data_IF_132409560163
#
_entry.id   IF_132409560163
#
_cell.length_a   1.000
_cell.length_b   1.000
_cell.length_c   1.000
_cell.angle_alpha   90.00
_cell.angle_beta   90.00
_cell.angle_gamma   90.00
#
_symmetry.space_group_name_H-M   'P 1'
#
loop_
_entity.id
_entity.type
_entity.pdbx_description
1 polymer ?
#
# COMPACT_ATOMS: atom_id res chain seq x y z
N UNK A 1 -20.09 33.90 -7.03
CA UNK A 1 -20.14 32.63 -6.41
C UNK A 1 -19.24 32.82 -4.98
N UNK A 2 -18.39 32.75 -4.70
CA UNK A 2 -17.39 32.75 -3.75
C UNK A 2 -17.86 34.11 -2.17
N UNK A 3 -18.35 34.85 -2.21
CA UNK A 3 -18.84 36.20 -1.75
C UNK A 3 -20.49 35.50 -1.33
N UNK A 4 -21.33 35.08 -2.55
CA UNK A 4 -22.48 34.11 -1.73
C UNK A 4 -22.64 33.29 -0.92
N UNK A 5 -21.52 32.33 -1.00
CA UNK A 5 -21.03 31.32 -0.24
C UNK A 5 -20.75 31.71 1.25
N UNK A 6 -19.67 32.55 1.50
CA UNK A 6 -19.67 33.50 2.55
C UNK A 6 -20.53 33.95 3.46
N UNK A 7 -21.39 34.93 2.92
CA UNK A 7 -22.62 35.37 2.92
C UNK A 7 -23.59 34.43 4.00
N UNK A 8 -24.26 33.11 2.79
CA UNK A 8 -24.64 32.68 3.52
C UNK A 8 -24.59 31.72 4.40
N UNK A 9 -22.93 30.92 4.53
CA UNK A 9 -22.56 30.41 5.60
C UNK A 9 -22.74 31.45 7.08
N UNK A 10 -22.17 32.64 7.18
CA UNK A 10 -21.93 33.21 8.35
C UNK A 10 -23.33 33.55 8.23
N UNK A 11 -24.16 33.87 7.31
CA UNK A 11 -26.10 34.07 8.03
C UNK A 11 -26.31 32.32 8.81
N UNK A 12 -26.16 31.08 8.21
CA UNK A 12 -26.60 29.76 8.92
C UNK A 12 -25.70 29.75 10.17
N UNK A 13 -24.63 30.56 10.39
CA UNK A 13 -23.77 30.35 11.51
C UNK A 13 -24.76 31.11 12.44
N UNK A 14 -24.47 32.54 12.37
CA UNK A 14 -25.25 33.47 13.09
C UNK A 14 -26.58 33.04 13.67
N UNK A 15 -27.08 32.49 12.58
CA UNK A 15 -28.75 31.77 13.24
C UNK A 15 -28.68 30.69 13.97
N UNK A 16 -27.74 29.94 13.45
CA UNK A 16 -27.48 28.77 14.73
C UNK A 16 -26.92 29.32 16.22
N UNK A 17 -25.95 30.10 16.32
CA UNK A 17 -25.17 30.84 17.15
C UNK A 17 -26.66 31.04 17.63
N UNK A 18 -27.48 32.29 17.36
CA UNK A 18 -28.43 32.79 18.26
C UNK A 18 -29.54 32.06 18.80
N UNK A 19 -30.07 30.83 17.87
CA UNK A 19 -31.37 29.94 18.95
C UNK A 19 -30.92 28.51 18.98
N UNK A 20 -28.97 28.12 19.29
CA UNK A 20 -28.41 27.10 19.71
C UNK A 20 -29.14 26.44 20.86
N UNK A 21 -29.48 27.54 21.90
CA UNK A 21 -29.91 26.76 23.48
C UNK A 21 -31.21 26.97 23.21
N UNK A 22 -31.68 25.30 23.01
CA UNK A 22 -32.80 24.38 23.16
C UNK A 22 -32.71 23.02 22.31
N UNK A 23 -33.63 22.39 22.40
CA UNK A 23 -34.05 21.33 21.88
C UNK A 23 -33.80 20.83 20.61
N UNK A 24 -33.97 22.07 19.50
CA UNK A 24 -33.37 22.21 17.99
C UNK A 24 -32.64 22.58 17.83
N UNK A 25 -31.44 21.55 18.13
CA UNK A 25 -30.31 21.08 17.73
C UNK A 25 -29.69 20.22 16.90
N UNK A 26 -31.20 19.01 16.71
CA UNK A 26 -30.81 18.53 15.58
C UNK A 26 -31.26 18.78 13.97
N UNK A 27 -32.22 19.79 14.18
CA UNK A 27 -32.44 20.60 12.53
C UNK A 27 -31.02 21.20 12.30
N UNK A 28 -30.08 21.90 13.40
CA UNK A 28 -29.43 22.68 12.64
C UNK A 28 -27.98 21.98 12.35
N UNK A 29 -28.08 20.29 12.79
CA UNK A 29 -27.04 19.38 12.42
C UNK A 29 -27.22 18.73 11.23
N UNK A 30 -28.69 18.47 11.35
CA UNK A 30 -29.52 18.06 9.62
C UNK A 30 -29.11 19.34 8.79
N UNK A 31 -28.98 20.68 9.10
CA UNK A 31 -29.23 21.50 8.05
C UNK A 31 -27.83 21.77 8.16
N UNK A 32 -26.65 22.03 8.43
CA UNK A 32 -24.77 21.79 8.87
C UNK A 32 -24.13 20.19 7.67
N UNK A 33 -25.10 19.39 7.54
CA UNK A 33 -24.80 17.84 7.03
C UNK A 33 -25.52 18.25 5.45
N UNK A 34 -26.63 19.03 5.52
CA UNK A 34 -27.17 19.30 3.98
C UNK A 34 -26.37 19.83 3.43
N UNK A 35 -25.68 20.99 3.65
CA UNK A 35 -24.99 22.55 3.48
C UNK A 35 -23.22 21.70 3.05
N UNK A 36 -23.07 20.99 3.73
CA UNK A 36 -21.72 19.93 3.41
C UNK A 36 -22.07 19.18 2.13
N UNK A 37 -22.81 18.29 2.54
CA UNK A 37 -23.11 17.51 0.93
C UNK A 37 -23.33 18.10 -0.30
N UNK A 38 -24.09 19.37 -0.49
CA UNK A 38 -24.43 20.56 -1.26
C UNK A 38 -23.06 21.30 -1.56
N UNK A 39 -22.80 21.14 -0.86
CA UNK A 39 -20.79 21.47 -0.72
C UNK A 39 -19.84 20.43 -1.50
N UNK A 40 -20.27 19.58 -1.58
CA UNK A 40 -19.75 18.47 -2.16
C UNK A 40 -19.57 18.18 -3.42
N UNK A 41 -21.08 18.53 -3.93
CA UNK A 41 -21.67 18.56 -5.34
C UNK A 41 -20.75 19.65 -5.82
N UNK A 42 -20.92 20.58 -5.41
CA UNK A 42 -20.71 22.57 -6.16
C UNK A 42 -18.85 22.30 -6.50
N UNK A 43 -18.32 22.24 -5.16
CA UNK A 43 -16.93 21.93 -5.71
C UNK A 43 -16.44 21.03 -6.86
N UNK A 44 -16.72 20.01 -6.84
CA UNK A 44 -16.93 18.43 -7.63
C UNK A 44 -17.44 19.19 -9.13
N UNK A 45 -18.79 19.57 -9.26
CA UNK A 45 -18.92 20.22 -10.71
C UNK A 45 -18.32 21.49 -11.00
N UNK A 46 -18.00 21.98 -10.24
CA UNK A 46 -17.18 23.63 -10.54
C UNK A 46 -15.80 23.49 -11.45
N UNK A 47 -15.20 21.79 -11.22
CA UNK A 47 -13.83 22.11 -11.70
C UNK A 47 -14.15 20.56 -12.86
N UNK A 48 -13.10 20.35 -13.85
CA UNK A 48 -13.22 19.44 -14.99
C UNK A 48 -12.25 18.07 -14.01
N UNK A 49 -12.22 18.44 -13.14
CA UNK A 49 -11.35 17.20 -12.41
C UNK A 49 -11.65 17.36 -10.47
N UNK A 50 -12.47 15.80 -10.08
CA UNK A 50 -12.86 15.83 -8.76
C UNK A 50 -11.75 16.22 -7.88
N UNK A 51 -12.27 17.41 -7.13
CA UNK A 51 -11.32 17.85 -5.83
C UNK A 51 -11.08 17.13 -4.86
N UNK A 52 -11.89 16.18 -4.57
CA UNK A 52 -11.90 15.03 -3.67
C UNK A 52 -13.01 14.55 -3.53
N UNK A 53 -12.04 12.87 -3.35
CA UNK A 53 -13.74 11.90 -3.48
C UNK A 53 -14.61 12.09 -2.41
N UNK A 54 -15.86 11.00 -2.69
CA UNK A 54 -16.61 11.22 -1.74
C UNK A 54 -16.44 10.66 -0.44
N UNK A 55 -16.08 9.40 -0.48
CA UNK A 55 -15.68 8.63 0.78
C UNK A 55 -14.22 9.56 1.85
N UNK A 56 -13.60 10.14 0.95
CA UNK A 56 -12.33 10.70 1.70
C UNK A 56 -13.02 12.19 2.18
N UNK A 57 -13.89 13.29 1.74
CA UNK A 57 -15.18 13.89 2.09
C UNK A 57 -16.10 13.63 3.13
N UNK A 58 -16.36 12.37 2.81
CA UNK A 58 -16.94 12.08 4.06
C UNK A 58 -16.42 11.62 5.55
N UNK A 59 -15.10 11.53 5.45
CA UNK A 59 -14.24 10.86 6.66
C UNK A 59 -13.65 12.53 6.70
N UNK A 60 -13.59 13.10 6.03
CA UNK A 60 -13.19 14.81 6.67
C UNK A 60 -14.97 15.23 7.64
N UNK A 61 -15.97 14.88 6.82
CA UNK A 61 -16.95 15.20 8.28
C UNK A 61 -17.09 14.51 9.21
N UNK A 62 -16.51 13.32 9.34
CA UNK A 62 -16.40 11.91 10.30
C UNK A 62 -15.46 12.63 11.37
N UNK A 63 -14.30 13.47 10.74
CA UNK A 63 -12.61 14.23 11.50
C UNK A 63 -13.54 15.22 12.00
N UNK A 64 -14.19 16.14 11.58
CA UNK A 64 -14.35 17.30 11.79
C UNK A 64 -15.38 16.81 13.57
N UNK A 65 -16.13 16.25 13.29
CA UNK A 65 -17.78 15.76 14.11
C UNK A 65 -16.66 15.29 15.03
N UNK A 66 -15.84 14.02 15.24
CA UNK A 66 -15.24 13.58 15.87
C UNK A 66 -14.11 14.45 16.66
N UNK A 67 -13.66 15.68 16.36
CA UNK A 67 -12.72 16.84 16.95
C UNK A 67 -13.21 17.30 17.67
N UNK A 68 -14.88 18.06 16.95
CA UNK A 68 -15.00 18.82 17.81
C UNK A 68 -15.83 18.47 19.24
N UNK A 69 -16.57 17.04 19.60
CA UNK A 69 -16.86 16.27 20.38
C UNK A 69 -15.85 15.97 21.50
N UNK A 70 -14.75 16.27 20.51
CA UNK A 70 -13.59 15.28 21.99
C UNK A 70 -13.10 17.15 22.35
N UNK A 71 -13.22 17.77 21.68
CA UNK A 71 -13.13 19.61 22.52
C UNK A 71 -14.13 19.53 24.11
N UNK A 72 -15.25 19.42 22.85
CA UNK A 72 -16.26 19.91 24.35
C UNK A 72 -16.02 19.01 25.40
N UNK A 73 -16.02 17.68 25.12
CA UNK A 73 -15.63 16.69 26.44
C UNK A 73 -14.47 16.72 27.09
N UNK A 74 -13.28 17.77 26.60
CA UNK A 74 -12.27 18.19 27.21
C UNK A 74 -12.64 19.47 28.42
N UNK A 75 -13.01 20.25 27.47
CA UNK A 75 -13.57 21.33 28.13
C UNK A 75 -14.64 21.33 29.43
N UNK A 76 -15.53 20.18 29.13
CA UNK A 76 -16.29 19.83 30.09
C UNK A 76 -15.44 19.42 31.71
N UNK A 77 -15.06 18.28 31.31
CA UNK A 77 -13.61 17.45 31.64
C UNK A 77 -12.88 18.48 32.46
N UNK A 78 -12.50 19.48 32.36
CA UNK A 78 -11.33 20.75 32.06
C UNK A 78 -12.32 21.47 33.58
N UNK A 79 -13.87 21.30 33.64
CA UNK A 79 -14.49 22.50 34.38
C UNK A 79 -14.27 24.19 34.00
N UNK A 80 -13.96 23.90 32.84
CA UNK A 80 -14.21 25.47 31.83
C UNK A 80 -15.42 25.57 31.70
N UNK A 81 -16.00 24.77 31.19
CA UNK A 81 -17.76 25.01 30.46
C UNK A 81 -18.65 24.25 32.52
N UNK A 82 -19.80 24.46 32.10
CA UNK A 82 -20.31 23.91 33.16
C UNK A 82 -21.28 22.78 32.72
N UNK A 83 -21.55 22.54 31.62
CA UNK A 83 -22.54 21.30 31.07
C UNK A 83 -22.54 21.06 29.36
N UNK A 84 -21.79 19.98 29.18
CA UNK A 84 -22.15 18.97 27.46
C UNK A 84 -23.31 20.01 27.53
N UNK A 85 -23.90 20.92 26.66
CA UNK A 85 -25.02 21.11 25.76
C UNK A 85 -25.18 20.56 24.63
N UNK A 86 -25.61 20.21 23.77
CA UNK A 86 -25.59 19.98 22.46
C UNK A 86 -25.79 20.80 20.99
N UNK A 87 -25.47 21.59 21.18
CA UNK A 87 -25.03 22.75 20.37
C UNK A 87 -23.12 23.28 20.43
N UNK A 88 -22.62 23.07 21.41
CA UNK A 88 -21.23 23.94 21.72
C UNK A 88 -20.45 23.70 20.54
N UNK A 89 -20.23 22.62 19.93
CA UNK A 89 -19.33 22.46 18.80
C UNK A 89 -20.07 22.55 17.83
N UNK A 90 -21.62 22.98 17.68
CA UNK A 90 -22.44 23.49 16.69
C UNK A 90 -22.73 25.01 16.09
N UNK A 91 -22.61 25.55 17.47
CA UNK A 91 -22.31 26.84 17.64
C UNK A 91 -21.09 27.21 17.34
N UNK A 92 -19.80 26.35 16.90
CA UNK A 92 -18.76 26.70 16.60
C UNK A 92 -18.08 26.14 15.04
N UNK A 93 -18.93 25.81 14.49
CA UNK A 93 -18.13 26.20 12.93
C UNK A 93 -18.12 24.46 12.77
N UNK A 94 -17.62 23.35 13.55
CA UNK A 94 -16.91 22.68 12.66
C UNK A 94 -17.24 22.04 11.31
N UNK A 95 -18.76 21.52 11.19
CA UNK A 95 -19.22 20.93 9.73
C UNK A 95 -19.26 22.29 8.78
N UNK A 96 -19.68 23.20 9.13
CA UNK A 96 -19.45 24.71 8.36
C UNK A 96 -18.58 24.67 7.46
N UNK A 97 -17.34 24.29 8.37
CA UNK A 97 -15.89 25.11 7.93
C UNK A 97 -15.34 24.29 7.13
N UNK A 98 -16.11 22.96 6.80
CA UNK A 98 -15.58 22.01 5.92
C UNK A 98 -16.33 22.87 4.55
N UNK A 99 -17.28 23.70 4.75
CA UNK A 99 -17.68 23.87 3.57
C UNK A 99 -16.55 24.83 2.87
N UNK A 100 -15.79 25.72 3.46
CA UNK A 100 -14.52 26.82 3.02
C UNK A 100 -13.28 26.00 2.45
N UNK A 101 -13.11 24.65 2.33
CA UNK A 101 -12.28 23.79 1.65
C UNK A 101 -11.63 23.57 0.37
N UNK A 102 -11.19 23.71 -0.02
CA UNK A 102 -11.36 23.42 -2.30
C UNK A 102 -11.70 24.76 -2.37
N UNK A 103 -12.23 25.76 -1.48
CA UNK A 103 -12.24 27.28 -2.43
C UNK A 103 -11.76 28.43 -1.00
N UNK A 104 -12.13 28.98 -0.32
CA UNK A 104 -11.31 29.89 0.33
C UNK A 104 -10.41 29.62 0.97
N UNK A 105 -9.58 28.48 1.78
CA UNK A 105 -8.79 27.96 2.19
C UNK A 105 -7.58 27.27 1.20
N UNK A 106 -8.01 27.16 0.51
CA UNK A 106 -7.24 26.32 -0.33
C UNK A 106 -6.32 27.29 -0.74
N UNK A 107 -5.94 28.50 -0.84
CA UNK A 107 -5.11 29.72 -0.50
C UNK A 107 -4.14 29.72 0.26
N UNK A 108 -4.28 29.28 1.34
CA UNK A 108 -3.25 28.84 2.48
C UNK A 108 -2.88 27.23 2.53
N UNK A 109 -2.62 26.45 1.47
CA UNK A 109 -2.20 25.50 1.98
C UNK A 109 -0.51 25.33 1.16
N UNK A 110 -0.33 26.66 0.59
CA UNK A 110 0.50 27.02 0.06
C UNK A 110 1.56 27.48 1.53
N UNK A 111 1.15 27.54 2.52
CA UNK A 111 1.95 28.62 3.87
C UNK A 111 2.41 27.21 4.73
N UNK A 112 3.12 27.43 5.41
CA UNK A 112 4.51 26.63 6.91
C UNK A 112 3.17 26.24 7.48
N UNK A 113 3.18 25.21 8.27
CA UNK A 113 2.60 24.91 9.55
C UNK A 113 2.44 25.78 10.34
N UNK A 114 3.93 26.87 11.13
CA UNK A 114 3.66 27.67 12.10
C UNK A 114 2.71 28.85 11.81
N UNK A 115 2.25 29.12 10.64
CA UNK A 115 1.62 30.02 10.10
C UNK A 115 -0.02 29.61 9.85
N UNK A 116 -0.18 28.01 9.30
CA UNK A 116 -1.48 27.63 9.36
C UNK A 116 -1.49 27.69 10.92
N UNK A 117 -0.63 27.32 12.07
CA UNK A 117 -1.24 27.27 13.65
C UNK A 117 -2.08 28.53 13.83
N UNK A 118 -0.79 29.95 13.61
CA UNK A 118 -1.39 31.27 13.90
C UNK A 118 -2.74 31.03 13.48
N UNK A 119 -2.97 31.14 12.76
CA UNK A 119 -4.33 31.31 11.66
C UNK A 119 -5.57 30.70 12.56
N UNK A 120 -5.05 29.50 12.48
CA UNK A 120 -6.19 28.38 12.89
C UNK A 120 -6.71 28.85 14.22
N UNK A 121 -5.73 29.25 15.13
CA UNK A 121 -5.43 29.84 16.54
C UNK A 121 -6.44 30.75 16.80
N UNK A 122 -6.35 31.89 15.56
CA UNK A 122 -6.57 33.15 15.98
C UNK A 122 -8.31 33.12 15.77
N UNK A 123 -8.32 32.74 14.60
CA UNK A 123 -9.36 32.33 13.62
C UNK A 123 -10.40 31.55 14.72
N UNK A 124 -10.64 29.92 15.40
CA UNK A 124 -10.81 29.75 15.94
C UNK A 124 -11.54 30.16 17.40
N UNK A 125 -9.94 30.92 18.03
CA UNK A 125 -10.55 31.58 19.50
C UNK A 125 -11.70 32.71 19.17
N UNK A 126 -11.62 33.45 17.90
CA UNK A 126 -12.75 34.14 17.93
C UNK A 126 -14.04 34.16 17.57
N UNK A 127 -13.91 32.84 16.49
CA UNK A 127 -15.30 32.14 16.21
C UNK A 127 -15.45 31.92 17.57
N UNK A 128 -15.36 30.96 18.67
CA UNK A 128 -15.85 30.33 19.49
C UNK A 128 -16.45 31.36 20.84
N UNK A 129 -15.22 32.44 20.77
CA UNK A 129 -15.79 33.74 21.78
C UNK A 129 -16.72 34.48 20.92
N UNK A 130 -16.90 34.96 19.73
CA UNK A 130 -18.36 35.49 19.57
C UNK A 130 -19.73 34.58 19.53
N UNK A 131 -19.39 33.30 19.30
CA UNK A 131 -20.31 31.99 18.95
C UNK A 131 -20.85 32.15 20.90
N UNK A 132 -19.71 32.25 22.24
CA UNK A 132 -20.54 32.08 23.39
C UNK A 132 -20.90 33.02 23.89
N UNK A 133 -20.18 34.34 23.52
CA UNK A 133 -21.52 35.69 23.95
C UNK A 133 -22.47 35.82 23.22
N UNK A 134 -23.07 35.03 22.04
CA UNK A 134 -23.91 35.63 21.09
C UNK A 134 -25.57 34.61 21.58
N UNK A 135 -24.85 33.15 22.12
CA UNK A 135 -25.54 32.21 22.39
C UNK A 135 -26.24 32.08 24.01
N UNK A 136 -25.64 32.69 24.71
CA UNK A 136 -26.06 32.78 26.21
C UNK A 136 -25.55 31.41 27.10
N UNK A 137 -24.17 31.22 26.29
CA UNK A 137 -23.66 29.71 26.85
C UNK A 137 -23.33 30.46 28.67
N UNK A 138 -23.40 29.29 29.84
CA UNK A 138 -22.76 29.71 30.88
C UNK A 138 -21.23 29.17 30.95
N UNK A 139 -20.40 29.72 30.81
CA UNK A 139 -19.04 30.24 31.24
C UNK A 139 -19.02 29.80 32.70
N UNK A 140 -17.54 28.59 33.33
CA UNK A 140 -17.59 28.54 34.70
C UNK A 140 -17.05 30.02 35.34
N UNK A 141 -17.76 30.31 36.24
CA UNK A 141 -17.43 32.04 36.63
C UNK A 141 -15.73 32.01 36.15
N UNK A 142 -15.39 32.84 35.88
CA UNK A 142 -13.92 33.52 35.41
C UNK A 142 -13.18 32.96 34.40
N UNK A 143 -13.53 31.54 34.10
CA UNK A 143 -12.22 30.53 33.23
C UNK A 143 -12.56 31.29 31.43
N UNK A 144 -12.90 32.41 31.35
CA UNK A 144 -12.79 33.04 29.67
C UNK A 144 -11.45 33.04 29.23
N UNK A 145 -10.52 33.12 30.20
CA UNK A 145 -8.92 33.24 29.10
C UNK A 145 -8.80 31.95 28.92
N UNK A 146 -8.74 31.07 30.07
CA UNK A 146 -8.86 29.29 29.55
C UNK A 146 -9.53 28.99 28.62
N UNK A 147 -10.71 29.52 28.53
CA UNK A 147 -11.45 28.73 27.30
C UNK A 147 -10.62 29.07 26.47
N UNK A 148 -10.41 30.95 25.89
CA UNK A 148 -9.83 31.14 24.54
C UNK A 148 -8.19 30.27 23.93
N UNK A 149 -7.48 30.75 25.31
CA UNK A 149 -6.60 29.90 25.32
C UNK A 149 -6.64 28.25 24.63
N UNK A 150 -7.33 27.26 25.15
CA UNK A 150 -7.91 25.93 24.97
C UNK A 150 -8.21 26.07 23.68
N UNK A 151 -9.20 26.78 23.03
CA UNK A 151 -9.43 27.02 21.70
C UNK A 151 -8.60 27.19 21.06
N UNK A 152 -7.79 28.36 20.99
CA UNK A 152 -6.80 29.05 20.29
C UNK A 152 -5.77 27.31 19.90
N UNK A 153 -5.22 26.68 21.52
CA UNK A 153 -4.48 25.36 21.62
C UNK A 153 -5.03 24.49 20.10
N UNK A 154 -5.87 24.38 20.37
CA UNK A 154 -6.89 23.08 19.77
C UNK A 154 -7.08 23.12 18.19
N UNK A 155 -7.45 24.79 17.85
CA UNK A 155 -7.53 24.80 16.10
C UNK A 155 -5.70 25.42 15.87
N UNK A 156 -4.67 25.46 16.50
CA UNK A 156 -3.30 26.04 16.18
C UNK A 156 -3.01 24.05 15.72
N UNK A 157 -3.55 23.36 15.96
CA UNK A 157 -3.53 21.58 16.00
C UNK A 157 -4.15 21.35 14.69
N UNK A 158 -5.84 21.79 15.21
CA UNK A 158 -6.85 21.06 13.92
C UNK A 158 -6.51 22.00 12.65
N UNK A 159 -6.17 23.28 12.72
CA UNK A 159 -6.40 23.80 11.07
C UNK A 159 -5.59 23.08 10.44
N UNK A 160 -4.11 23.07 10.58
CA UNK A 160 -3.11 22.86 9.47
C UNK A 160 -3.18 21.13 9.60
N UNK A 161 -4.13 20.54 10.16
CA UNK A 161 -3.74 19.10 10.15
C UNK A 161 -5.57 19.19 8.86
N UNK A 162 -6.75 19.17 9.35
CA UNK A 162 -7.39 19.32 8.44
C UNK A 162 -7.36 19.72 7.38
N UNK A 163 -6.60 21.14 7.15
CA UNK A 163 -6.25 21.32 5.51
C UNK A 163 -5.69 20.24 4.75
N UNK A 164 -4.22 19.66 5.49
CA UNK A 164 -3.27 18.99 4.89
C UNK A 164 -4.53 17.58 4.76
N UNK A 165 -5.25 17.39 5.77
CA UNK A 165 -6.20 16.09 5.23
C UNK A 165 -6.95 16.69 4.44
N UNK A 166 -7.48 17.44 3.86
CA UNK A 166 -8.55 17.64 2.84
C UNK A 166 -7.43 17.59 1.56
N UNK A 167 -6.22 18.34 1.38
CA UNK A 167 -5.65 18.30 0.03
C UNK A 167 -4.82 17.00 -0.22
N UNK A 168 -4.08 16.55 0.81
CA UNK A 168 -3.46 15.21 0.65
C UNK A 168 -3.80 14.11 1.59
N UNK A 169 -4.71 13.94 2.45
CA UNK A 169 -5.36 12.81 2.79
C UNK A 169 -4.39 11.83 3.22
N UNK A 170 -3.35 12.63 4.28
CA UNK A 170 -2.54 12.02 5.15
C UNK A 170 -3.02 10.97 5.97
N UNK A 171 -3.80 11.53 6.88
CA UNK A 171 -4.72 10.27 7.75
C UNK A 171 -5.48 9.24 6.89
N UNK A 172 -5.92 9.60 6.04
CA UNK A 172 -6.98 8.56 4.88
C UNK A 172 -6.28 8.01 4.54
N UNK A 173 -4.90 8.26 3.75
CA UNK A 173 -4.03 7.36 3.09
C UNK A 173 -3.60 6.43 3.80
N UNK A 174 -3.42 7.13 5.18
CA UNK A 174 -2.74 5.97 6.06
C UNK A 174 -3.04 4.61 6.68
N UNK A 175 -4.80 5.02 6.78
CA UNK A 175 -5.60 4.43 7.03
C UNK A 175 -6.30 3.58 6.43
N UNK A 176 -6.06 3.75 4.55
CA UNK A 176 -6.04 3.05 3.42
C UNK A 176 -4.56 2.11 3.50
N UNK A 177 -3.68 2.45 3.25
CA UNK A 177 -2.41 1.86 3.64
C UNK A 177 -2.44 0.62 4.87
N UNK A 178 -2.77 1.29 6.00
CA UNK A 178 -3.25 -0.34 6.83
C UNK A 178 -4.06 -1.27 6.23
N UNK A 179 -4.75 -1.03 5.80
CA UNK A 179 -5.51 -2.23 4.76
C UNK A 179 -5.05 -3.07 3.83
N UNK A 180 -5.47 -4.61 4.18
CA UNK A 180 -4.47 -5.47 2.98
C UNK A 180 -5.24 -4.89 1.62
N UNK A 181 -6.82 -4.64 1.96
CA UNK A 181 -7.86 -4.44 0.69
C UNK A 181 -7.28 -2.95 -0.52
N UNK A 182 -7.14 -1.89 0.28
CA UNK A 182 -6.82 -0.61 -0.08
C UNK A 182 -5.19 -0.51 -1.00
N UNK A 183 -4.59 -1.17 0.33
CA UNK A 183 -2.95 -1.16 -0.40
C UNK A 183 -2.32 -1.73 -1.14
N UNK A 184 -2.72 -3.29 -1.53
CA UNK A 184 -2.47 -4.33 -2.29
C UNK A 184 -2.88 -4.13 -3.50
N UNK A 185 -4.11 -3.30 -3.56
CA UNK A 185 -4.95 -3.36 -5.08
C UNK A 185 -3.93 -1.80 -5.91
N UNK A 186 -4.84 -1.78 -7.08
CA UNK A 186 -3.89 -1.17 -8.32
C UNK A 186 -4.33 0.85 -7.52
N UNK A 187 -5.55 0.93 -6.60
CA UNK A 187 -5.13 2.21 -5.74
C UNK A 187 -4.48 2.28 -5.01
N UNK A 188 -4.11 1.91 -3.82
CA UNK A 188 -2.71 1.31 -3.06
C UNK A 188 -1.51 1.68 -4.23
N UNK A 189 -1.09 0.86 -4.75
CA UNK A 189 0.00 1.27 -5.83
C UNK A 189 0.34 2.75 -6.19
N UNK A 190 -0.89 2.98 -6.97
CA UNK A 190 -1.18 4.73 -7.56
C UNK A 190 -0.99 5.69 -6.40
N UNK A 191 -1.02 5.23 -5.04
CA UNK A 191 -0.96 5.81 -3.74
C UNK A 191 0.83 6.24 -3.45
N UNK A 192 0.81 4.84 -3.31
CA UNK A 192 2.28 4.78 -2.97
C UNK A 192 3.59 5.44 -3.97
N UNK A 193 3.22 5.39 -5.08
CA UNK A 193 4.13 5.45 -6.41
C UNK A 193 4.47 7.04 -6.58
N UNK A 194 3.19 8.07 -6.24
CA UNK A 194 3.76 9.44 -6.20
C UNK A 194 4.82 9.66 -4.98
N UNK A 195 5.62 8.82 -3.75
CA UNK A 195 6.30 8.71 -3.31
C UNK A 195 7.43 7.97 -3.66
N UNK A 196 7.52 7.94 -4.96
CA UNK A 196 8.72 6.51 -5.35
C UNK A 196 9.61 8.03 -5.77
N UNK A 197 10.91 7.65 -5.50
CA UNK A 197 11.75 8.75 -5.66
C UNK A 197 13.04 8.47 -6.68
N UNK A 198 13.36 6.97 -7.75
CA UNK A 198 13.95 6.65 -8.59
C UNK A 198 12.73 6.51 -9.79
N UNK A 199 13.02 6.94 -10.95
CA UNK A 199 12.58 6.78 -12.03
C UNK A 199 12.84 6.29 -13.60
N UNK A 200 12.07 4.91 -13.71
CA UNK A 200 12.77 4.18 -14.63
C UNK A 200 11.98 5.03 -16.11
N UNK A 201 12.81 5.81 -16.55
CA UNK A 201 12.08 5.84 -17.90
C UNK A 201 12.72 5.36 -19.09
N UNK A 202 12.64 5.37 -20.11
CA UNK A 202 13.26 4.64 -21.44
C UNK A 202 14.32 5.70 -22.02
N UNK A 203 14.71 6.84 -21.45
CA UNK A 203 15.56 7.59 -22.15
C UNK A 203 16.36 8.42 -21.07
N UNK A 204 16.11 7.70 -20.28
CA UNK A 204 17.26 8.50 -18.84
C UNK A 204 18.85 7.48 -18.75
N UNK A 205 19.91 8.24 -19.43
CA UNK A 205 20.79 7.28 -19.78
C UNK A 205 21.65 7.07 -17.87
N UNK A 206 21.10 7.16 -17.02
CA UNK A 206 21.27 6.53 -15.27
C UNK A 206 21.13 4.69 -15.56
N UNK A 207 20.40 4.12 -16.39
CA UNK A 207 20.12 2.64 -16.66
C UNK A 207 19.94 2.06 -17.86
N UNK A 208 21.57 2.58 -18.32
CA UNK A 208 21.89 1.80 -19.53
C UNK A 208 22.51 -0.02 -18.74
N UNK A 209 21.28 -0.78 -19.41
CA UNK A 209 22.15 -2.47 -19.14
C UNK A 209 22.53 -3.23 -20.13
N UNK A 210 23.28 -2.90 -21.09
CA UNK A 210 23.71 -2.99 -21.80
C UNK A 210 24.98 -4.47 -21.66
N UNK A 211 24.69 -5.36 -22.37
CA UNK A 211 25.87 -6.69 -21.81
C UNK A 211 25.70 -7.10 -20.29
N UNK A 212 24.24 -6.62 -19.30
CA UNK A 212 23.82 -7.19 -18.40
C UNK A 212 23.11 -8.40 -19.18
N UNK A 213 22.94 -9.62 -17.83
CA UNK A 213 22.30 -10.78 -18.23
C UNK A 213 21.31 -10.90 -17.28
N UNK A 214 20.41 -11.60 -17.52
CA UNK A 214 19.32 -12.23 -16.19
C UNK A 214 18.76 -13.08 -16.56
N UNK A 215 17.93 -14.14 -16.05
CA UNK A 215 17.04 -15.09 -15.88
C UNK A 215 15.58 -14.98 -15.30
N UNK A 216 14.76 -14.84 -15.62
CA UNK A 216 13.03 -15.06 -15.06
C UNK A 216 12.58 -15.77 -15.12
N UNK A 217 11.89 -16.44 -13.83
CA UNK A 217 11.25 -17.64 -14.36
C UNK A 217 9.48 -17.35 -14.12
N UNK A 218 8.69 -18.31 -14.81
CA UNK A 218 7.74 -17.38 -15.60
C UNK A 218 7.40 -16.25 -16.01
N UNK A 219 8.14 -16.10 -17.54
CA UNK A 219 8.47 -14.94 -18.14
C UNK A 219 7.56 -14.88 -18.82
N UNK A 220 7.15 -16.33 -19.63
CA UNK A 220 6.22 -16.21 -20.72
C UNK A 220 5.00 -15.20 -20.63
N UNK A 221 4.07 -14.62 -19.11
CA UNK A 221 3.02 -13.83 -19.05
C UNK A 221 3.09 -13.39 -18.20
N UNK A 222 2.21 -12.70 -17.73
CA UNK A 222 1.92 -11.18 -16.45
C UNK A 222 3.23 -11.07 -15.49
N UNK A 223 3.43 -11.02 -14.59
CA UNK A 223 4.47 -10.15 -14.41
C UNK A 223 5.76 -10.75 -14.47
N UNK A 224 6.17 -11.78 -14.68
CA UNK A 224 7.50 -12.10 -15.41
C UNK A 224 7.81 -11.48 -16.82
N UNK A 225 6.72 -11.83 -17.42
CA UNK A 225 6.76 -11.16 -18.64
C UNK A 225 6.73 -9.86 -18.67
N UNK A 226 6.26 -8.69 -18.01
CA UNK A 226 6.14 -7.58 -17.83
C UNK A 226 7.90 -7.15 -17.05
N UNK A 227 8.53 -7.71 -16.63
CA UNK A 227 9.91 -7.85 -15.74
C UNK A 227 10.60 -8.09 -17.18
N UNK A 228 10.49 -9.12 -17.65
CA UNK A 228 11.41 -9.71 -18.79
C UNK A 228 11.70 -8.18 -20.33
N UNK A 229 10.43 -7.76 -20.58
CA UNK A 229 10.39 -6.24 -21.30
C UNK A 229 11.22 -5.69 -21.17
N UNK A 230 10.73 -4.68 -19.65
CA UNK A 230 10.95 -4.29 -19.06
C UNK A 230 12.79 -3.62 -18.83
N UNK A 231 13.31 -4.92 -18.59
CA UNK A 231 14.72 -5.08 -18.10
C UNK A 231 15.49 -5.45 -19.98
N UNK A 232 14.97 -5.83 -20.94
CA UNK A 232 15.47 -6.01 -22.22
C UNK A 232 15.21 -4.46 -22.73
N UNK A 233 14.44 -3.83 -22.73
CA UNK A 233 14.12 -2.60 -22.73
C UNK A 233 15.25 -1.62 -22.77
N UNK A 234 15.97 -1.92 -21.60
CA UNK A 234 16.86 -1.58 -21.33
C UNK A 234 18.03 -1.49 -21.35
N UNK A 235 18.35 -2.85 -22.19
CA UNK A 235 19.39 -3.43 -22.70
C UNK A 235 20.16 -4.63 -22.52
N UNK A 236 19.27 -5.10 -21.23
CA UNK A 236 19.86 -6.78 -20.76
C UNK A 236 19.30 -7.69 -21.90
N UNK A 237 20.34 -8.53 -21.64
CA UNK A 237 19.92 -9.76 -22.38
C UNK A 237 18.58 -10.69 -21.36
N UNK A 238 18.04 -10.87 -21.32
CA UNK A 238 17.15 -11.80 -20.52
C UNK A 238 16.58 -13.31 -21.23
N UNK A 239 17.03 -14.26 -20.07
CA UNK A 239 16.48 -15.46 -20.16
C UNK A 239 14.63 -15.37 -19.84
N UNK A 240 13.90 -15.76 -20.68
CA UNK A 240 12.65 -16.15 -19.94
C UNK A 240 12.36 -17.86 -19.41
N UNK A 241 12.06 -18.18 -18.58
CA UNK A 241 11.79 -19.97 -18.64
C UNK A 241 10.19 -20.19 -18.90
N UNK A 242 9.77 -20.84 -19.03
CA UNK A 242 8.20 -21.48 -18.83
C UNK A 242 7.93 -22.94 -19.76
N UNK A 243 6.98 -23.56 -19.47
CA UNK A 243 6.66 -24.81 -20.26
C UNK A 243 6.16 -24.82 -21.47
N UNK A 244 5.48 -23.91 -22.80
CA UNK A 244 5.11 -23.99 -23.51
C UNK A 244 6.03 -22.89 -24.40
N UNK A 245 6.46 -23.25 -25.41
CA UNK A 245 7.39 -22.45 -26.43
C UNK A 245 6.14 -21.38 -27.17
N UNK A 246 4.93 -22.05 -27.05
CA UNK A 246 4.20 -21.18 -27.98
C UNK A 246 3.94 -19.90 -27.62
N UNK A 247 3.64 -19.74 -26.43
CA UNK A 247 3.10 -18.87 -25.00
C UNK A 247 4.44 -18.03 -24.97
N UNK A 248 5.58 -18.48 -25.34
CA UNK A 248 7.00 -17.68 -25.11
C UNK A 248 7.28 -16.88 -26.38
N UNK A 249 7.14 -17.49 -27.60
CA UNK A 249 7.13 -16.79 -29.20
C UNK A 249 6.71 -15.45 -28.91
N UNK A 250 5.86 -14.92 -28.42
CA UNK A 250 4.81 -13.93 -28.33
C UNK A 250 6.14 -12.66 -27.45
N UNK A 251 6.64 -13.16 -27.10
CA UNK A 251 7.43 -12.33 -25.87
C UNK A 251 8.81 -12.04 -26.60
N UNK A 252 9.39 -13.22 -26.92
CA UNK A 252 10.99 -13.69 -27.91
C UNK A 252 10.79 -12.58 -28.61
N UNK A 253 9.70 -12.97 -29.76
CA UNK A 253 9.34 -12.16 -30.96
C UNK A 253 9.10 -10.43 -30.38
N UNK A 254 9.23 -9.91 -29.45
CA UNK A 254 8.50 -8.31 -29.04
C UNK A 254 9.66 -7.97 -28.94
N UNK A 255 11.36 -8.49 -28.11
CA UNK A 255 12.34 -8.03 -28.28
C UNK A 255 13.36 -8.81 -28.24
N UNK A 256 14.58 -8.63 -29.53
CA UNK A 256 15.64 -9.77 -29.74
C UNK A 256 16.76 -10.01 -28.40
N UNK A 257 16.83 -9.22 -27.57
CA UNK A 257 17.28 -9.62 -26.66
C UNK A 257 17.13 -10.46 -25.30
N UNK A 258 15.47 -10.92 -25.80
CA UNK A 258 15.30 -11.50 -24.81
C UNK A 258 15.07 -13.51 -25.50
N UNK A 259 15.66 -14.31 -25.03
CA UNK A 259 15.82 -15.73 -25.12
C UNK A 259 14.38 -16.51 -24.34
N UNK A 260 14.38 -17.38 -24.62
CA UNK A 260 13.76 -18.64 -23.82
C UNK A 260 14.41 -19.85 -23.54
N UNK A 261 14.50 -20.44 -22.65
CA UNK A 261 14.74 -21.80 -21.78
C UNK A 261 13.63 -22.61 -21.64
N UNK A 262 13.16 -23.41 -22.25
CA UNK A 262 12.09 -24.38 -21.62
C UNK A 262 12.37 -25.38 -20.08
N UNK A 263 11.66 -25.08 -19.03
CA UNK A 263 11.95 -25.44 -17.75
C UNK A 263 10.65 -25.27 -17.31
N UNK A 264 9.76 -26.54 -16.57
CA UNK A 264 9.28 -26.60 -15.57
C UNK A 264 9.75 -26.62 -14.51
N UNK A 265 9.94 -25.67 -13.40
CA UNK A 265 10.24 -25.54 -11.95
C UNK A 265 9.50 -26.57 -10.99
N UNK A 266 8.76 -27.56 -11.39
CA UNK A 266 8.04 -28.50 -10.49
C UNK A 266 8.69 -30.26 -11.31
N UNK A 267 9.63 -29.68 -12.58
CA UNK A 267 10.04 -31.47 -12.99
C UNK A 267 12.00 -30.82 -12.99
N UNK A 268 12.20 -30.98 -11.74
CA UNK A 268 13.47 -30.77 -11.04
C UNK A 268 14.34 -31.69 -11.97
N UNK A 269 14.06 -32.72 -12.93
CA UNK A 269 14.77 -33.67 -13.43
C UNK A 269 15.55 -32.75 -14.79
N UNK A 270 14.66 -31.75 -15.56
CA UNK A 270 14.94 -30.87 -16.64
C UNK A 270 16.03 -29.66 -15.92
N UNK A 271 16.62 -29.36 -15.18
CA UNK A 271 17.36 -28.45 -14.50
C UNK A 271 19.00 -28.46 -14.65
N UNK A 272 19.32 -30.17 -14.88
CA UNK A 272 20.54 -30.44 -15.65
C UNK A 272 20.48 -29.82 -17.25
N UNK A 273 19.86 -29.51 -17.69
CA UNK A 273 20.13 -28.82 -19.10
C UNK A 273 20.38 -27.19 -19.07
N UNK A 274 19.93 -26.63 -17.77
CA UNK A 274 20.09 -25.79 -17.66
C UNK A 274 21.68 -24.95 -17.59
N UNK A 275 22.28 -24.51 -18.88
CA UNK A 275 23.39 -23.52 -19.62
C UNK A 275 23.37 -22.33 -19.48
N UNK A 276 24.47 -21.22 -19.27
CA UNK A 276 24.42 -20.12 -19.24
C UNK A 276 26.37 -19.81 -19.53
N UNK A 277 26.41 -18.95 -20.46
CA UNK A 277 27.91 -19.05 -21.05
C UNK A 277 28.56 -17.73 -20.33
N UNK A 278 27.47 -17.09 -19.46
CA UNK A 278 28.28 -16.17 -18.73
C UNK A 278 27.45 -16.00 -17.54
N UNK A 279 27.80 -15.36 -16.20
CA UNK A 279 27.07 -15.19 -15.06
C UNK A 279 26.30 -14.02 -15.32
N UNK A 280 25.02 -13.90 -14.63
CA UNK A 280 23.74 -13.88 -14.55
C UNK A 280 23.99 -12.26 -13.54
N UNK A 281 23.53 -11.18 -13.49
CA UNK A 281 23.56 -10.33 -13.17
C UNK A 281 21.97 -9.74 -12.13
N UNK A 282 21.05 -10.38 -12.70
CA UNK A 282 19.50 -10.71 -12.32
C UNK A 282 19.31 -12.05 -12.31
N UNK A 283 18.61 -12.71 -11.13
CA UNK A 283 17.80 -13.72 -10.83
C UNK A 283 16.65 -13.42 -10.55
N UNK A 284 15.48 -13.52 -11.16
CA UNK A 284 13.76 -12.92 -10.44
C UNK A 284 13.60 -14.73 -11.00
N UNK A 285 12.91 -14.70 -9.10
CA UNK A 285 12.15 -15.98 -9.28
C UNK A 285 10.38 -15.52 -8.87
N UNK A 286 9.94 -16.05 -10.37
CA UNK A 286 8.35 -15.14 -10.44
C UNK A 286 7.75 -16.36 -10.32
N UNK A 287 8.32 -17.42 -11.15
CA UNK A 287 7.57 -18.87 -11.59
C UNK A 287 6.06 -19.04 -10.37
N UNK A 288 4.94 -19.11 -10.47
CA UNK A 288 3.65 -19.61 -9.54
C UNK A 288 2.63 -20.06 -10.28
N UNK A 289 2.15 -20.93 -9.81
CA UNK A 289 0.79 -21.35 -10.00
C UNK A 289 0.07 -21.85 -8.73
N UNK A 290 -1.18 -22.26 -9.18
CA UNK A 290 -2.23 -22.52 -8.13
C UNK A 290 -2.97 -23.72 -8.62
N UNK A 291 -2.35 -24.82 -9.21
CA UNK A 291 -3.28 -25.85 -9.39
C UNK A 291 -4.32 -26.46 -8.63
N UNK A 292 -5.48 -26.53 -9.76
CA UNK A 292 -7.22 -26.99 -9.22
C UNK A 292 -6.72 -28.30 -8.14
N UNK A 293 -6.29 -29.16 -8.54
CA UNK A 293 -6.07 -30.49 -8.12
C UNK A 293 -4.66 -30.57 -7.48
N UNK A 294 -4.79 -31.52 -6.51
CA UNK A 294 -3.45 -31.93 -5.83
C UNK A 294 -2.46 -32.72 -6.80
N UNK A 295 -0.95 -32.45 -6.92
CA UNK A 295 -0.21 -33.24 -7.53
C UNK A 295 0.85 -33.14 -7.06
N UNK A 296 1.79 -34.35 -7.26
CA UNK A 296 2.94 -34.53 -6.76
C UNK A 296 3.57 -34.31 -7.61
N UNK A 297 5.19 -33.69 -7.51
CA UNK A 297 5.96 -33.87 -8.88
C UNK A 297 7.10 -35.76 -8.97
N UNK A 298 7.95 -35.66 -9.76
CA UNK A 298 8.68 -36.87 -9.57
C UNK A 298 9.02 -37.21 -8.00
N UNK A 299 9.40 -36.32 -7.68
CA UNK A 299 10.07 -36.80 -6.14
C UNK A 299 9.23 -36.84 -4.73
N UNK A 300 7.81 -36.42 -5.49
CA UNK A 300 6.69 -36.89 -3.96
C UNK A 300 6.71 -35.79 -3.66
N UNK A 301 7.09 -34.48 -4.13
CA UNK A 301 6.86 -33.24 -3.25
C UNK A 301 5.04 -32.35 -3.92
N UNK A 302 4.53 -31.94 -2.90
CA UNK A 302 3.05 -31.10 -3.72
C UNK A 302 3.54 -30.00 -4.75
N UNK A 303 2.91 -30.09 -5.43
CA UNK A 303 3.13 -29.44 -7.06
C UNK A 303 3.67 -27.72 -6.81
N UNK A 304 2.33 -26.87 -5.63
CA UNK A 304 3.05 -25.85 -5.44
C UNK A 304 4.47 -25.36 -4.69
N UNK A 305 5.04 -25.87 -3.26
CA UNK A 305 6.35 -26.31 -3.03
C UNK A 305 7.04 -26.48 -3.85
N UNK A 306 6.97 -27.64 -4.50
CA UNK A 306 7.86 -28.11 -5.43
C UNK A 306 8.16 -27.20 -6.83
N UNK A 307 7.70 -26.35 -7.29
CA UNK A 307 7.76 -25.89 -8.16
C UNK A 307 8.34 -24.29 -7.74
N UNK A 308 7.30 -23.45 -6.69
CA UNK A 308 7.65 -22.43 -5.93
C UNK A 308 8.70 -22.13 -4.68
N UNK A 309 8.91 -22.97 -4.36
CA UNK A 309 10.27 -23.17 -3.14
C UNK A 309 10.99 -23.82 -3.32
N UNK A 310 11.20 -24.76 -3.45
CA UNK A 310 12.15 -26.13 -3.25
C UNK A 310 13.00 -26.14 -4.90
N UNK A 311 11.90 -25.79 -6.06
CA UNK A 311 12.13 -25.60 -7.68
C UNK A 311 13.18 -24.61 -7.35
N UNK A 312 12.83 -23.36 -6.88
CA UNK A 312 13.62 -22.10 -6.74
C UNK A 312 14.88 -21.97 -6.02
N UNK A 313 14.80 -22.85 -5.14
CA UNK A 313 16.08 -22.87 -3.88
C UNK A 313 17.10 -23.78 -4.95
N UNK A 314 16.76 -25.20 -5.53
CA UNK A 314 17.64 -26.32 -6.43
C UNK A 314 18.23 -24.87 -7.57
N UNK A 315 17.17 -24.32 -8.18
CA UNK A 315 17.95 -23.40 -9.05
C UNK A 315 18.94 -22.47 -8.68
N UNK A 316 18.83 -21.70 -7.80
CA UNK A 316 19.94 -21.06 -6.89
C UNK A 316 21.03 -21.96 -6.40
N UNK A 317 20.78 -22.61 -6.06
CA UNK A 317 21.30 -23.75 -6.08
C UNK A 317 22.70 -24.65 -7.29
N UNK A 318 22.24 -24.61 -7.90
CA UNK A 318 22.54 -25.23 -9.17
C UNK A 318 22.84 -23.95 -9.57
N UNK A 319 22.78 -22.96 -10.03
CA UNK A 319 23.65 -21.65 -10.49
C UNK A 319 24.53 -21.48 -10.11
N UNK A 320 24.56 -21.18 -8.34
CA UNK A 320 25.92 -20.89 -7.27
C UNK A 320 27.14 -21.80 -7.69
N UNK A 321 26.29 -23.46 -7.87
CA UNK A 321 27.64 -24.91 -7.96
C UNK A 321 28.39 -24.40 -9.51
N UNK A 322 27.72 -23.83 -10.24
CA UNK A 322 27.85 -23.70 -11.26
C UNK A 322 28.78 -22.92 -11.96
N UNK A 323 28.59 -21.61 -10.68
CA UNK A 323 29.48 -20.28 -10.60
C UNK A 323 29.36 -19.22 -12.00
N UNK A 324 27.67 -19.54 -12.23
CA UNK A 324 26.64 -18.73 -13.00
C UNK A 324 26.22 -17.53 -12.50
N UNK A 325 25.92 -17.44 -11.07
CA UNK A 325 25.47 -16.22 -10.49
C UNK A 325 26.82 -16.07 -9.47
N UNK A 326 26.95 -14.75 -8.31
CA UNK A 326 28.17 -14.98 -7.38
C UNK A 326 26.84 -13.46 -6.26
N UNK A 327 27.90 -13.12 -5.43
CA UNK A 327 27.33 -12.19 -3.96
C UNK A 327 27.01 -10.96 -4.94
N UNK A 328 27.31 -10.34 -6.03
CA UNK A 328 26.66 -9.24 -6.99
C UNK A 328 25.58 -9.58 -7.80
N UNK A 329 25.39 -10.96 -8.24
CA UNK A 329 23.92 -11.18 -8.69
C UNK A 329 22.68 -10.50 -7.41
N UNK A 330 21.61 -9.87 -8.53
CA UNK A 330 20.71 -9.80 -7.56
C UNK A 330 19.50 -10.55 -7.53
N UNK A 331 19.63 -11.40 -6.79
CA UNK A 331 18.35 -12.14 -6.31
C UNK A 331 17.22 -12.11 -5.53
N UNK A 332 15.52 -12.04 -6.94
CA UNK A 332 14.57 -11.34 -6.21
C UNK A 332 13.62 -12.59 -6.20
N UNK A 333 13.11 -13.01 -4.72
CA UNK A 333 12.12 -13.91 -4.58
C UNK A 333 10.81 -12.64 -4.58
N UNK A 334 9.44 -13.66 -5.38
CA UNK A 334 8.68 -13.09 -5.57
C UNK A 334 7.49 -13.83 -5.05
N UNK A 335 7.09 -13.39 -3.63
CA UNK A 335 6.35 -13.79 -3.20
C UNK A 335 4.98 -13.38 -3.39
N UNK A 336 3.74 -13.40 -2.16
CA UNK A 336 2.08 -12.35 -2.43
C UNK A 336 2.06 -12.15 -1.30
N UNK A 337 0.99 -11.15 -1.22
CA UNK A 337 0.39 -10.89 -0.34
C UNK A 337 -0.65 -11.90 0.66
N UNK A 338 -0.75 -12.97 0.05
CA UNK A 338 -1.93 -14.04 0.90
C UNK A 338 -1.24 -14.35 1.63
N UNK A 339 0.45 -14.42 1.99
CA UNK A 339 0.98 -15.20 3.16
C UNK A 339 0.96 -14.22 4.30
N UNK A 340 0.42 -12.80 4.55
CA UNK A 340 0.24 -12.20 5.58
C UNK A 340 -0.86 -12.92 6.50
N UNK A 341 -1.58 -13.36 6.04
CA UNK A 341 -2.68 -14.39 7.24
C UNK A 341 -2.56 -15.96 7.21
N UNK A 342 -1.06 -16.55 6.31
CA UNK A 342 -0.87 -17.53 6.94
C UNK A 342 0.37 -17.79 7.89
N UNK A 343 -0.13 -18.36 9.11
CA UNK A 343 0.94 -18.60 9.85
C UNK A 343 2.18 -20.25 8.98
N UNK A 344 3.40 -19.97 9.04
CA UNK A 344 4.24 -21.20 8.57
C UNK A 344 3.52 -22.44 9.12
N UNK A 345 3.06 -23.38 8.18
CA UNK A 345 2.70 -25.18 8.29
C UNK A 345 3.70 -26.08 7.88
N UNK A 346 4.70 -26.16 8.67
CA UNK A 346 5.87 -27.20 7.63
C UNK A 346 5.14 -28.65 7.73
N UNK A 347 4.51 -29.05 8.80
CA UNK A 347 3.29 -30.57 8.29
C UNK A 347 2.55 -30.03 6.66
N UNK A 348 2.52 -29.19 6.60
CA UNK A 348 1.26 -29.11 5.41
C UNK A 348 2.19 -28.72 3.71
N UNK A 349 3.60 -28.60 4.49
CA UNK A 349 4.22 -27.45 3.32
C UNK A 349 4.80 -28.83 2.20
N UNK A 350 5.17 -29.58 2.16
CA UNK A 350 5.73 -30.22 1.34
C UNK A 350 4.66 -31.41 0.75
N UNK A 351 3.91 -31.74 1.54
CA UNK A 351 2.76 -32.69 1.28
C UNK A 351 1.50 -32.33 2.21
N UNK A 352 0.13 -32.33 2.02
CA UNK A 352 -0.97 -32.25 2.47
C UNK A 352 -2.08 -33.73 2.49
N UNK A 353 -2.98 -33.57 3.45
CA UNK A 353 -3.98 -34.44 3.38
C UNK A 353 -5.35 -33.93 3.01
N UNK A 354 -5.16 -32.62 3.40
CA UNK A 354 -6.26 -31.43 2.77
C UNK A 354 -5.80 -30.69 1.91
N UNK A 355 -6.21 -30.66 0.52
CA UNK A 355 -5.56 -29.88 -0.41
C UNK A 355 -6.16 -28.95 -0.26
N UNK A 356 -6.70 -27.12 -0.03
CA UNK A 356 -6.70 -26.40 -0.53
C UNK A 356 -5.56 -25.46 -1.09
N UNK A 357 -6.11 -24.87 -2.44
CA UNK A 357 -4.88 -24.42 -3.49
C UNK A 357 -4.45 -23.27 -2.95
N UNK A 358 -5.57 -22.31 -2.29
CA UNK A 358 -4.97 -20.60 -1.73
C UNK A 358 -4.62 -21.08 -0.45
N UNK A 359 -4.54 -21.98 0.46
CA UNK A 359 -4.12 -22.19 1.69
C UNK A 359 -2.64 -23.02 1.68
N UNK A 360 -2.74 -23.44 0.70
CA UNK A 360 -1.73 -24.27 0.25
C UNK A 360 -0.03 -23.19 0.03
N UNK A 361 -0.66 -22.40 -1.43
CA UNK A 361 -0.25 -20.97 -1.97
C UNK A 361 0.68 -20.09 -1.09
N UNK A 362 -0.73 -19.61 0.12
CA UNK A 362 -0.51 -18.62 1.12
C UNK A 362 0.75 -19.39 2.06
N UNK A 363 0.94 -20.71 2.06
CA UNK A 363 1.93 -21.66 3.33
C UNK A 363 3.53 -21.62 2.27
N UNK A 364 3.52 -22.20 1.18
CA UNK A 364 4.24 -21.79 0.38
C UNK A 364 5.22 -20.47 0.24
N UNK A 365 3.70 -19.39 0.23
CA UNK A 365 4.47 -18.13 -0.12
C UNK A 365 5.20 -17.62 1.10
N UNK A 366 4.52 -18.06 2.37
CA UNK A 366 5.00 -17.63 3.78
C UNK A 366 6.00 -18.49 4.13
N UNK A 367 6.71 -19.38 3.36
CA UNK A 367 7.43 -20.70 3.40
C UNK A 367 8.87 -19.37 2.78
N UNK A 368 8.63 -18.72 1.42
CA UNK A 368 9.40 -18.27 0.73
C UNK A 368 9.99 -17.23 1.70
N UNK A 369 9.37 -16.49 1.90
CA UNK A 369 9.58 -15.35 2.74
C UNK A 369 10.95 -15.37 3.76
N UNK A 370 10.30 -16.68 4.96
CA UNK A 370 11.15 -17.06 5.74
C UNK A 370 12.34 -17.41 5.62
N UNK A 371 12.13 -18.48 4.51
CA UNK A 371 13.60 -19.38 4.02
C UNK A 371 14.38 -18.00 3.34
N UNK A 372 14.14 -16.51 2.71
CA UNK A 372 15.08 -15.62 2.38
C UNK A 372 15.84 -15.10 3.41
N UNK A 373 14.70 -15.11 4.77
CA UNK A 373 15.79 -13.97 5.70
C UNK A 373 16.79 -15.55 6.46
N UNK A 374 16.26 -16.32 6.58
CA UNK A 374 17.31 -17.67 6.93
C UNK A 374 19.03 -18.15 5.87
N UNK A 375 18.19 -17.93 4.81
CA UNK A 375 19.27 -18.23 3.48
C UNK A 375 20.20 -17.14 4.11
N UNK A 376 20.44 -15.79 3.92
CA UNK A 376 21.30 -14.68 4.13
C UNK A 376 22.36 -14.95 5.21
N UNK A 377 22.08 -15.44 6.13
CA UNK A 377 22.18 -16.38 7.23
C UNK A 377 23.21 -17.20 7.25
N UNK A 378 23.27 -17.95 6.29
CA UNK A 378 23.88 -19.40 6.19
C UNK A 378 25.48 -18.70 5.40
N UNK A 379 26.18 -19.55 5.69
CA UNK A 379 27.69 -19.63 5.39
C UNK A 379 27.59 -19.07 3.51
N UNK A 380 26.98 -19.95 3.02
CA UNK A 380 27.35 -20.34 1.45
C UNK A 380 26.59 -19.18 1.00
N UNK A 381 25.60 -18.30 1.84
CA UNK A 381 24.52 -17.21 0.73
C UNK A 381 25.38 -15.96 1.60
N UNK A 382 26.24 -16.10 2.69
CA UNK A 382 26.77 -14.73 3.29
C UNK A 382 26.87 -13.66 2.09
N UNK A 383 26.52 -12.35 2.37
CA UNK A 383 26.64 -11.37 2.04
C UNK A 383 26.23 -11.23 0.64
N UNK A 384 25.06 -12.31 0.12
CA UNK A 384 24.83 -12.37 -0.75
C UNK A 384 23.57 -11.48 -1.12
N UNK A 385 23.15 -10.80 -2.05
CA UNK A 385 21.94 -10.23 -2.90
C UNK A 385 20.64 -10.61 -3.02
N UNK A 386 20.00 -11.21 -2.25
CA UNK A 386 18.84 -11.90 -1.66
C UNK A 386 18.12 -11.02 -0.93
N UNK A 387 16.85 -10.87 -2.10
CA UNK A 387 15.62 -10.23 -0.97
C UNK A 387 14.12 -11.11 -1.76
N UNK A 388 13.34 -10.61 -0.95
CA UNK A 388 12.15 -11.12 -1.42
C UNK A 388 11.22 -9.88 -1.24
N UNK A 389 9.92 -10.07 -2.03
CA UNK A 389 8.97 -8.66 -2.40
C UNK A 389 7.32 -9.37 -2.78
N UNK A 390 6.52 -9.33 -2.87
CA UNK A 390 5.10 -8.96 -3.26
C UNK A 390 4.86 -8.37 -4.34
N UNK A 391 3.71 -8.48 -4.82
CA UNK A 391 3.53 -7.31 -6.12
C UNK A 391 1.93 -6.53 -6.07
N UNK A 392 1.80 -6.74 -4.60
CA UNK A 392 0.52 -6.80 -4.66
C UNK A 392 -1.25 -7.70 -5.54
N UNK A 393 -1.93 -7.31 -5.65
CA UNK A 393 -3.17 -7.88 -6.02
C UNK A 393 -2.80 -7.45 -7.78
N UNK A 394 -2.45 -8.30 -8.70
CA UNK A 394 -2.04 -8.35 -9.93
C UNK A 394 -3.15 -8.75 -10.95
N UNK A 395 -3.50 -8.29 -12.02
CA UNK A 395 -4.21 -9.47 -13.12
C UNK A 395 -3.49 -10.04 -13.93
N UNK A 396 -3.62 -11.50 -13.52
CA UNK A 396 -2.94 -12.55 -14.30
C UNK A 396 -3.67 -13.29 -14.82
N UNK A 397 -3.18 -13.96 -16.10
CA UNK A 397 -4.27 -15.40 -16.39
C UNK A 397 -4.61 -16.65 -15.49
N UNK A 398 -3.12 -16.62 -14.40
CA UNK A 398 -3.25 -17.25 -13.54
C UNK A 398 -3.67 -17.29 -12.15
N UNK A 399 -4.17 -15.75 -11.86
CA UNK A 399 -4.83 -15.56 -10.99
C UNK A 399 -6.43 -15.68 -11.60
N UNK A 400 -6.89 -15.20 -12.60
CA UNK A 400 -7.85 -15.28 -13.29
C UNK A 400 -8.56 -17.00 -13.21
N UNK A 401 -7.34 -17.78 -13.75
CA UNK A 401 -8.90 -19.61 -13.82
C UNK A 401 -8.06 -19.82 -12.11
N UNK A 402 -6.88 -19.39 -11.06
CA UNK A 402 -7.64 -19.73 -9.96
C UNK A 402 -8.50 -19.72 -9.11
N UNK A 403 -9.23 -17.82 -9.00
CA UNK A 403 -9.85 -17.29 -8.15
C UNK A 403 -11.08 -16.44 -8.90
N UNK A 404 -11.47 -16.95 -10.01
CA UNK A 404 -12.38 -16.38 -10.91
C UNK A 404 -13.72 -15.27 -10.18
N UNK A 405 -13.85 -15.56 -8.70
CA UNK A 405 -15.08 -14.76 -8.12
C UNK A 405 -14.14 -13.56 -7.27
N UNK A 406 -13.08 -13.73 -7.05
CA UNK A 406 -11.95 -12.63 -6.64
C UNK A 406 -11.93 -11.25 -7.93
N UNK A 407 -11.58 -12.00 -8.74
CA UNK A 407 -11.13 -11.26 -9.68
C UNK A 407 -12.22 -10.42 -10.76
N UNK A 408 -13.38 -10.89 -10.49
CA UNK A 408 -14.53 -10.83 -10.67
C UNK A 408 -15.23 -9.58 -9.81
N UNK A 409 -15.13 -9.70 -8.71
CA UNK A 409 -15.05 -8.65 -7.43
C UNK A 409 -14.45 -7.63 -7.84
N UNK A 410 -12.86 -7.59 -7.79
CA UNK A 410 -11.50 -6.87 -8.15
C UNK A 410 -11.60 -5.93 -9.43
N UNK A 411 -12.19 -6.72 -10.37
CA UNK A 411 -11.64 -6.34 -11.92
C UNK A 411 -11.00 -4.97 -12.00
N UNK A 412 -11.65 -4.07 -11.88
CA UNK A 412 -11.60 -2.71 -11.64
C UNK A 412 -10.11 -2.03 -10.79
N UNK A 413 -9.72 -2.75 -9.77
CA UNK A 413 -8.81 -2.30 -8.74
C UNK A 413 -7.78 -3.35 -8.70
N UNK A 414 -7.34 -4.46 -9.59
CA UNK A 414 -6.19 -4.82 -9.91
C UNK A 414 -5.83 -4.65 -10.76
N UNK A 415 -4.32 -4.84 -10.23
CA UNK A 415 -2.96 -3.69 -10.76
C UNK A 415 -2.78 -4.62 -12.39
N UNK A 416 -1.98 -3.84 -12.92
CA UNK A 416 -1.63 -3.96 -14.18
C UNK A 416 -0.37 -5.47 -14.02
N UNK A 417 -0.31 -5.83 -15.01
CA UNK A 417 1.48 -6.79 -14.83
C UNK A 417 2.48 -5.87 -14.28
N UNK A 418 2.82 -4.51 -15.24
CA UNK A 418 3.89 -3.77 -15.38
C UNK A 418 3.88 -3.02 -14.10
N UNK A 419 2.66 -2.72 -12.80
CA UNK A 419 2.37 -2.11 -12.04
C UNK A 419 2.99 -3.16 -11.15
N UNK A 420 2.43 -4.32 -11.23
CA UNK A 420 3.24 -5.84 -10.32
C UNK A 420 4.67 -6.14 -10.37
N UNK A 421 5.35 -5.71 -11.68
CA UNK A 421 6.47 -5.52 -11.57
C UNK A 421 7.74 -4.65 -11.30
N UNK A 422 6.70 -3.46 -10.76
CA UNK A 422 7.22 -2.25 -10.36
C UNK A 422 8.34 -2.71 -9.76
N UNK A 423 8.79 -2.90 -8.61
CA UNK A 423 9.35 -3.50 -7.38
C UNK A 423 10.46 -4.40 -7.59
N UNK A 424 9.95 -5.29 -8.51
CA UNK A 424 11.37 -6.06 -8.72
C UNK A 424 12.15 -5.36 -9.80
N UNK A 425 11.61 -4.62 -10.62
CA UNK A 425 12.68 -3.95 -11.71
C UNK A 425 13.54 -3.07 -10.44
N UNK A 426 12.78 -1.97 -9.25
CA UNK A 426 13.65 -1.56 -8.62
C UNK A 426 14.41 -2.32 -7.72
N UNK A 427 14.06 -3.31 -7.61
CA UNK A 427 15.57 -4.06 -6.51
C UNK A 427 16.71 -4.68 -7.54
N UNK A 428 16.30 -4.97 -8.54
CA UNK A 428 17.14 -5.15 -10.38
C UNK A 428 18.16 -3.82 -10.18
N UNK A 429 17.41 -2.60 -10.04
CA UNK A 429 18.28 -1.39 -10.64
C UNK A 429 18.76 -0.07 -9.58
N UNK A 430 18.09 -0.54 -7.97
CA UNK A 430 18.21 0.56 -7.67
C UNK A 430 19.63 0.62 -7.03
N UNK A 431 20.27 1.82 -6.57
CA UNK A 431 21.39 2.04 -5.99
C UNK A 431 21.27 2.21 -5.13
N UNK A 432 20.41 2.58 -4.21
CA UNK A 432 20.23 2.90 -3.10
C UNK A 432 20.44 1.11 -2.15
N UNK A 433 20.89 1.33 -1.09
CA UNK A 433 21.35 0.06 0.02
C UNK A 433 20.01 -0.24 0.43
N UNK A 434 19.97 -1.57 -0.55
CA UNK A 434 19.13 -3.06 0.00
C UNK A 434 20.09 -3.49 1.27
N UNK A 435 18.54 -4.35 1.81
CA UNK A 435 19.07 -5.23 2.99
C UNK A 435 18.68 -6.83 2.75
N UNK A 436 19.52 -7.61 2.82
CA UNK A 436 20.29 -8.87 2.49
C UNK A 436 18.77 -9.49 3.42
N UNK A 437 18.12 -10.34 2.50
CA UNK A 437 16.99 -11.27 3.10
C UNK A 437 15.47 -10.63 3.70
N UNK A 438 15.85 -9.12 3.41
CA UNK A 438 14.48 -8.15 3.32
C UNK A 438 13.40 -8.06 2.63
N UNK A 439 12.10 -8.18 2.99
CA UNK A 439 11.03 -8.17 2.68
C UNK A 439 10.48 -7.05 1.93
N UNK A 440 9.85 -6.74 0.63
CA UNK A 440 9.75 -5.14 0.06
C UNK A 440 8.52 -5.33 -0.56
N UNK A 441 7.79 -4.08 -0.40
CA UNK A 441 6.46 -3.43 -1.41
C UNK A 441 6.54 -2.24 -1.72
N UNK A 442 5.95 -2.00 -3.49
CA UNK A 442 5.70 -0.84 -3.60
C UNK A 442 7.37 0.07 -3.09
N UNK A 443 8.36 -0.27 -3.42
CA UNK A 443 9.72 0.34 -3.06
C UNK A 443 10.28 0.68 -1.94
N UNK A 444 9.26 -0.42 -1.22
CA UNK A 444 10.17 -0.05 0.46
C UNK A 444 10.02 -0.89 1.43
N UNK A 445 11.42 -1.14 1.79
CA UNK A 445 10.85 -2.41 2.76
C UNK A 445 10.15 -2.10 4.00
N UNK A 446 9.56 -3.31 4.12
CA UNK A 446 8.18 -3.90 4.85
C UNK A 446 7.96 -5.22 5.34
N UNK A 447 7.51 -4.88 6.72
CA UNK A 447 7.45 -5.93 7.96
C UNK A 447 6.86 -7.37 7.36
N UNK A 448 6.82 -8.51 6.86
CA UNK A 448 6.06 -9.30 6.51
C UNK A 448 5.19 -10.26 7.44
N UNK A 449 5.23 -9.51 8.71
CA UNK A 449 4.06 -10.24 9.67
C UNK A 449 3.58 -8.93 10.10
N UNK A 450 1.93 -9.52 9.93
CA UNK A 450 0.82 -8.01 10.66
C UNK A 450 1.12 -8.14 12.41
N UNK A 451 1.56 -9.42 12.54
CA UNK A 451 1.63 -9.19 14.14
C UNK A 451 2.90 -10.25 14.55
N UNK A 452 2.97 -10.29 16.04
CA UNK A 452 4.20 -11.30 16.48
C UNK A 452 3.62 -12.37 16.70
N UNK A 453 2.28 -13.01 16.49
CA UNK A 453 1.72 -14.59 16.27
C UNK A 453 2.00 -14.95 14.71
N UNK A 454 2.88 -14.49 13.86
CA UNK A 454 3.01 -14.52 12.35
C UNK A 454 4.55 -14.89 12.41
N UNK A 455 5.18 -14.49 13.57
CA UNK A 455 6.99 -14.92 13.43
C UNK A 455 7.19 -16.22 13.34
N UNK A 456 7.72 -16.91 12.40
CA UNK A 456 7.93 -18.33 12.77
C UNK A 456 9.07 -18.64 13.79
N UNK A 457 8.67 -19.51 14.56
CA UNK A 457 9.82 -19.78 15.97
C UNK A 457 11.19 -19.92 15.33
N UNK A 458 12.18 -20.01 16.01
CA UNK A 458 13.36 -20.38 15.57
C UNK A 458 13.55 -21.93 15.36
N UNK A 459 12.94 -22.86 15.90
CA UNK A 459 12.74 -23.68 15.35
C UNK A 459 12.50 -24.30 14.32
N UNK A 460 11.05 -23.60 13.92
CA UNK A 460 10.20 -23.80 12.44
C UNK A 460 11.04 -23.14 11.61
N UNK A 461 11.86 -22.05 11.86
CA UNK A 461 13.23 -21.52 10.81
C UNK A 461 13.87 -22.66 10.37
N UNK A 462 14.76 -23.05 11.61
CA UNK A 462 15.63 -24.30 11.70
C UNK A 462 15.22 -25.38 10.74
N UNK A 463 14.32 -26.15 10.96
CA UNK A 463 13.07 -26.91 10.27
C UNK A 463 12.63 -26.76 9.10
N UNK A 464 12.89 -25.76 8.56
CA UNK A 464 12.54 -25.29 7.40
C UNK A 464 13.35 -25.76 6.09
N UNK A 465 14.51 -24.73 7.19
CA UNK A 465 16.22 -25.15 6.31
C UNK A 465 16.52 -26.74 6.12
N UNK A 466 16.33 -26.97 6.82
CA UNK A 466 16.94 -28.65 6.88
C UNK A 466 15.55 -28.86 5.53
N UNK A 467 14.75 -28.70 5.82
CA UNK A 467 13.10 -29.35 4.69
C UNK A 467 13.59 -28.71 3.55
N UNK A 468 14.07 -27.99 3.48
CA UNK A 468 14.45 -27.37 1.86
C UNK A 468 15.47 -27.68 1.23
N UNK A 469 16.84 -27.89 2.06
CA UNK A 469 17.71 -28.86 1.57
C UNK A 469 17.78 -30.49 1.50
N UNK A 470 16.60 -30.99 1.49
CA UNK A 470 16.39 -32.28 1.24
C UNK A 470 16.00 -32.20 -0.47
#
# INVERSE_FOLDING_TARGET
MILLKVVVLQAFWLFCVKHAGGTFWPYYLSGALLLCFANFFIINRSRQREVISFSRYLFMLLFFLFWGLCQDYLLFKSRIIDEIVAPYWLISLWVVFLCYYGDIFQKFVRLKTPMLSIIGAIGGALAYYSGAKLSGLSLHQSMHIEFIIFVAISWAIFFPLSLREFEHGIIWNYLLDKSVVFSFDRTGFLRHQRNFKEGFKENSHEFNLQGKRGLVTGGTSGIGRAVALKLSELGANITITGRNLERAQEVINSNQLIDFLQLDMGQWSMFNHIDFSEKLDYLVLNAGAMPSQYTLNESGVELQAASQLIGHLKLMELLRHRELIDRHTRIIWVSSGGMYLKKLDLKNLLSTDHYDKVATYANVKRAQVTLVEELVGLSQWKDWSIYSMHPGWVKTSGLDGALPGFVSLMNKRLRSPEQGADTIIWLCLTKSSLVPGGFYFDRKRVSPYISKKYIPSKNEREELVKASSC
#
